data_IF_938915385082
#
_entry.id   IF_938915385082
#
_cell.length_a   1.000
_cell.length_b   1.000
_cell.length_c   1.000
_cell.angle_alpha   90.00
_cell.angle_beta   90.00
_cell.angle_gamma   90.00
#
_symmetry.space_group_name_H-M   'P 1'
#
loop_
_entity.id
_entity.type
_entity.pdbx_description
1 polymer ?
#
# COMPACT_ATOMS: atom_id res chain seq x y z
N UNK A 1 8.77 5.88 24.28
CA UNK A 1 7.73 5.24 24.40
C UNK A 1 6.44 5.96 25.01
N UNK A 2 5.06 5.86 23.69
CA UNK A 2 3.97 6.50 24.22
C UNK A 2 3.02 4.79 24.72
N UNK A 3 2.14 5.25 25.16
CA UNK A 3 1.21 4.04 25.77
C UNK A 3 -0.20 4.50 25.65
N UNK A 4 -1.17 3.49 24.96
CA UNK A 4 -2.58 3.79 24.65
C UNK A 4 -3.29 2.75 25.35
N UNK A 5 -3.37 3.10 26.51
CA UNK A 5 -3.94 2.13 27.40
C UNK A 5 -2.72 0.41 27.95
N UNK A 6 -3.13 -0.45 28.24
CA UNK A 6 -2.07 -1.38 28.81
C UNK A 6 -1.99 -1.82 27.15
N UNK A 7 -2.47 -1.72 26.50
CA UNK A 7 -2.71 -2.82 24.96
C UNK A 7 -1.71 -2.36 23.99
N UNK A 8 -2.01 -0.77 23.79
CA UNK A 8 -0.64 -0.78 22.11
C UNK A 8 0.54 0.41 23.17
N UNK A 9 1.14 -0.40 22.37
CA UNK A 9 3.10 0.81 22.82
C UNK A 9 2.94 1.13 21.36
N UNK A 10 3.15 2.75 21.76
CA UNK A 10 4.07 3.04 20.45
C UNK A 10 5.54 3.37 20.72
N UNK A 11 6.88 2.99 20.16
CA UNK A 11 8.27 2.97 20.31
C UNK A 11 8.68 4.08 19.24
N UNK A 12 9.44 4.86 19.68
CA UNK A 12 10.54 5.66 18.64
C UNK A 12 11.55 4.55 18.84
N UNK A 13 12.28 4.99 17.49
CA UNK A 13 13.80 4.49 17.09
C UNK A 13 15.03 4.80 18.42
N UNK A 14 14.50 5.40 19.51
CA UNK A 14 15.78 5.33 20.27
C UNK A 14 15.17 5.35 21.47
N UNK A 15 13.93 4.08 21.40
CA UNK A 15 13.71 3.38 22.89
C UNK A 15 14.54 2.26 22.99
N UNK A 16 14.25 1.33 24.03
CA UNK A 16 14.85 0.17 24.17
C UNK A 16 14.06 -0.91 23.63
N UNK A 17 14.56 -1.52 22.81
CA UNK A 17 13.62 -2.58 22.11
C UNK A 17 14.54 -4.15 22.69
N UNK A 18 15.32 -4.46 22.92
CA UNK A 18 15.96 -5.87 23.08
C UNK A 18 15.27 -7.01 23.99
N UNK A 19 13.36 -6.49 24.24
CA UNK A 19 12.66 -7.67 25.01
C UNK A 19 12.01 -8.16 23.62
N UNK A 20 12.21 -7.72 22.21
CA UNK A 20 11.92 -8.33 20.90
C UNK A 20 12.97 -9.40 20.03
N UNK A 21 12.62 -10.34 19.45
CA UNK A 21 13.29 -11.00 19.11
C UNK A 21 12.82 -11.20 17.17
N UNK A 22 11.98 -10.37 16.77
CA UNK A 22 11.33 -10.28 15.48
C UNK A 22 10.98 -9.45 15.31
N UNK A 23 11.10 -8.43 14.55
CA UNK A 23 10.23 -7.62 13.37
C UNK A 23 9.19 -8.10 12.76
N UNK A 24 7.94 -7.33 11.66
CA UNK A 24 7.09 -7.42 10.85
C UNK A 24 7.07 -6.72 10.26
N UNK A 25 7.60 -6.59 9.27
CA UNK A 25 7.00 -5.90 7.78
C UNK A 25 6.15 -6.26 7.24
N UNK A 26 4.58 -5.53 7.13
CA UNK A 26 3.54 -5.73 6.61
C UNK A 26 3.07 -4.83 5.82
N UNK A 27 2.47 -5.30 4.64
CA UNK A 27 1.88 -4.12 3.27
C UNK A 27 2.79 -3.75 2.83
N UNK A 28 3.28 -4.60 1.55
CA UNK A 28 4.44 -3.90 0.98
C UNK A 28 3.81 -4.67 -0.93
N UNK A 29 3.68 -3.80 -1.88
CA UNK A 29 3.18 -4.15 -2.88
C UNK A 29 4.45 -4.25 -4.23
N UNK A 30 4.45 -4.79 -4.84
CA UNK A 30 5.13 -5.53 -5.77
C UNK A 30 5.00 -5.33 -7.38
N UNK A 31 5.56 -5.78 -8.43
CA UNK A 31 5.27 -5.72 -9.88
C UNK A 31 3.90 -6.18 -10.39
N UNK A 32 3.30 -7.04 -9.05
CA UNK A 32 1.98 -7.29 -9.45
C UNK A 32 0.87 -7.08 -9.05
N UNK A 33 1.02 -5.87 -8.26
CA UNK A 33 0.15 -4.89 -7.61
C UNK A 33 -0.34 -4.15 -8.63
N UNK A 34 -1.95 -4.17 -8.97
CA UNK A 34 -2.31 -3.09 -10.34
C UNK A 34 -2.91 -1.85 -9.22
N UNK A 35 -1.99 -0.97 -9.43
CA UNK A 35 -2.72 0.33 -9.02
C UNK A 35 -3.60 1.28 -10.12
N UNK A 36 -5.07 1.61 -9.23
CA UNK A 36 -5.88 2.29 -10.21
C UNK A 36 -5.48 3.98 -10.47
N UNK A 37 -5.28 3.83 -11.80
CA UNK A 37 -4.51 5.55 -12.49
C UNK A 37 -5.30 6.90 -11.64
N UNK A 38 -6.97 6.18 -11.40
CA UNK A 38 -7.97 6.84 -11.24
C UNK A 38 -7.38 7.65 -9.83
N UNK A 39 -6.64 7.25 -8.77
CA UNK A 39 -5.94 7.94 -8.03
C UNK A 39 -4.92 9.21 -8.28
N UNK A 40 -4.18 8.92 -9.30
CA UNK A 40 -3.33 9.99 -9.88
C UNK A 40 -3.81 11.06 -10.74
N UNK A 41 -5.49 10.99 -11.43
CA UNK A 41 -6.23 12.13 -11.51
C UNK A 41 -6.19 12.74 -10.62
N UNK A 42 -6.86 12.15 -8.97
CA UNK A 42 -7.15 13.16 -8.24
C UNK A 42 -5.82 14.29 -7.42
N UNK A 43 -5.12 13.54 -7.64
CA UNK A 43 -3.37 14.18 -6.89
C UNK A 43 -2.98 15.30 -8.08
N UNK A 44 -3.46 14.91 -9.72
CA UNK A 44 -2.65 15.62 -10.56
C UNK A 44 -3.61 17.33 -10.46
N UNK A 45 -5.14 16.96 -10.18
CA UNK A 45 -5.56 18.18 -10.06
C UNK A 45 -5.96 19.17 -8.08
N UNK A 46 -4.87 18.33 -7.87
CA UNK A 46 -4.28 19.00 -6.59
C UNK A 46 -3.04 20.29 -6.62
N UNK A 47 -2.24 20.15 -7.85
CA UNK A 47 -1.20 20.53 -8.85
C UNK A 47 -2.01 21.62 -9.25
N UNK A 48 -1.92 22.98 -8.86
CA UNK A 48 -2.73 23.86 -10.08
C UNK A 48 -2.06 24.21 -11.40
N UNK A 49 -0.40 24.07 -11.72
CA UNK A 49 0.06 23.63 -12.76
C UNK A 49 -0.45 22.21 -13.89
N UNK A 50 -0.12 21.55 -12.84
CA UNK A 50 -0.88 20.16 -13.58
C UNK A 50 -2.12 20.50 -13.84
N UNK A 51 -3.16 20.52 -13.05
CA UNK A 51 -4.56 20.72 -13.26
C UNK A 51 -4.53 21.42 -14.71
N UNK A 52 -3.87 22.81 -14.45
CA UNK A 52 -4.36 23.42 -15.64
C UNK A 52 -3.77 22.85 -17.26
N UNK A 53 -2.68 21.76 -17.18
CA UNK A 53 -2.40 21.37 -18.30
C UNK A 53 -3.42 20.61 -18.40
N UNK A 54 -4.09 19.52 -17.44
CA UNK A 54 -4.71 18.48 -18.01
C UNK A 54 -6.42 19.34 -18.58
N UNK A 55 -6.79 20.38 -17.54
CA UNK A 55 -7.54 21.26 -18.18
C UNK A 55 -7.75 21.43 -19.92
N UNK A 56 -6.77 22.13 -20.02
CA UNK A 56 -6.46 22.38 -21.50
C UNK A 56 -5.95 21.30 -22.53
N UNK A 57 -5.68 20.07 -22.31
CA UNK A 57 -5.99 18.97 -22.96
C UNK A 57 -6.85 18.01 -22.74
N UNK A 58 -7.75 18.34 -21.75
CA UNK A 58 -9.21 17.91 -21.96
C UNK A 58 -10.00 18.48 -22.86
N UNK A 59 -9.77 20.02 -22.51
CA UNK A 59 -10.80 21.38 -24.03
C UNK A 59 -10.34 20.79 -25.54
N UNK A 60 -8.84 20.52 -25.73
CA UNK A 60 -8.47 20.10 -27.18
C UNK A 60 -9.22 18.91 -27.44
N UNK A 61 -9.81 17.99 -26.76
CA UNK A 61 -10.12 16.76 -27.05
C UNK A 61 -11.40 16.71 -27.36
N UNK A 62 -12.21 17.70 -26.61
CA UNK A 62 -13.39 17.97 -26.76
C UNK A 62 -13.78 18.99 -27.86
N UNK A 63 -13.24 19.89 -28.14
CA UNK A 63 -13.21 20.37 -29.47
C UNK A 63 -12.59 19.28 -30.60
N UNK A 64 -11.96 18.52 -30.45
CA UNK A 64 -11.60 17.60 -31.79
C UNK A 64 -12.49 16.72 -31.70
N UNK A 65 -13.50 16.61 -30.81
CA UNK A 65 -14.87 15.75 -30.87
C UNK A 65 -14.15 14.01 -30.30
N UNK A 66 -13.00 14.39 -29.62
CA UNK A 66 -12.67 13.00 -28.70
C UNK A 66 -13.24 12.84 -27.69
N UNK A 67 -13.26 11.76 -27.01
CA UNK A 67 -13.45 11.79 -25.10
C UNK A 67 -12.14 12.34 -24.51
N UNK A 68 -12.73 12.55 -22.79
CA UNK A 68 -11.97 13.42 -22.39
C UNK A 68 -11.01 11.67 -21.61
N UNK A 69 -9.78 12.42 -21.14
CA UNK A 69 -8.98 11.25 -20.84
C UNK A 69 -9.58 10.61 -19.31
N UNK A 70 -10.11 9.30 -19.15
CA UNK A 70 -10.36 8.34 -18.42
C UNK A 70 -9.01 7.43 -18.04
N UNK A 71 -8.83 7.63 -17.13
CA UNK A 71 -8.41 7.22 -15.90
C UNK A 71 -8.60 5.67 -15.76
N UNK A 72 -9.91 5.85 -14.85
CA UNK A 72 -10.60 4.50 -14.55
C UNK A 72 -9.81 3.32 -15.47
N UNK A 73 -10.16 3.69 -17.04
CA UNK A 73 -9.70 2.16 -17.68
C UNK A 73 -8.04 1.79 -17.43
N UNK A 74 -7.45 2.49 -16.53
CA UNK A 74 -6.21 2.12 -16.75
C UNK A 74 -5.63 1.90 -15.27
N UNK A 75 -4.43 1.49 -15.15
CA UNK A 75 -3.57 0.66 -13.69
C UNK A 75 -1.97 1.23 -14.05
N UNK A 76 -1.38 1.34 -13.37
CA UNK A 76 0.54 1.38 -13.34
C UNK A 76 0.67 0.13 -12.10
N UNK A 77 1.54 -0.32 -12.51
CA UNK A 77 2.70 -1.57 -11.02
C UNK A 77 3.75 -0.68 -10.68
N UNK A 78 3.89 -1.15 -9.13
CA UNK A 78 5.45 -0.46 -8.50
C UNK A 78 6.76 -0.86 -9.23
N UNK A 79 7.89 -0.54 -9.00
CA UNK A 79 8.63 -0.49 -9.86
C UNK A 79 9.15 -1.72 -9.28
N UNK A 80 8.93 -2.32 -8.10
CA UNK A 80 10.28 -3.47 -7.41
C UNK A 80 9.39 -4.90 -7.86
N UNK A 81 10.49 -5.69 -8.34
CA UNK A 81 10.24 -7.35 -7.95
C UNK A 81 10.11 -8.03 -6.28
N UNK A 82 9.25 -8.52 -6.43
CA UNK A 82 9.03 -9.38 -4.55
C UNK A 82 10.49 -9.51 -4.34
N UNK A 83 11.72 -10.04 -4.70
CA UNK A 83 12.99 -10.13 -4.35
C UNK A 83 13.15 -8.84 -3.99
N UNK A 84 13.07 -7.99 -4.52
CA UNK A 84 13.85 -6.53 -4.67
C UNK A 84 12.90 -5.93 -2.92
N UNK A 85 12.11 -6.43 -2.99
CA UNK A 85 11.00 -5.68 -1.86
C UNK A 85 11.71 -6.44 -1.04
N UNK A 86 11.48 -7.57 -0.55
CA UNK A 86 11.85 -8.44 0.74
C UNK A 86 13.43 -8.49 0.82
N UNK A 87 14.62 -8.48 0.15
CA UNK A 87 15.68 -7.55 0.00
C UNK A 87 15.79 -6.02 0.79
N UNK A 88 15.25 -5.40 0.78
CA UNK A 88 14.87 -4.62 1.20
C UNK A 88 14.34 -4.19 2.46
N UNK A 89 13.24 -4.76 2.72
CA UNK A 89 12.38 -4.77 4.30
C UNK A 89 13.40 -5.89 4.98
N UNK A 90 13.77 -7.06 4.38
CA UNK A 90 15.07 -7.68 5.57
C UNK A 90 16.00 -6.67 5.99
N UNK A 91 16.71 -5.64 5.08
CA UNK A 91 17.98 -5.14 5.56
C UNK A 91 17.74 -3.95 6.17
N UNK A 92 16.19 -3.63 6.28
CA UNK A 92 15.92 -2.19 6.86
C UNK A 92 15.36 -2.38 8.50
N UNK A 93 14.76 -3.96 8.85
CA UNK A 93 15.03 -4.94 9.60
C UNK A 93 16.36 -4.91 10.37
N UNK A 94 17.25 -5.75 10.28
CA UNK A 94 18.40 -6.30 10.15
C UNK A 94 19.25 -5.26 10.78
N UNK A 95 19.28 -4.14 9.62
CA UNK A 95 20.71 -3.17 10.22
C UNK A 95 20.15 -1.94 10.96
N UNK A 96 18.89 -1.31 11.08
CA UNK A 96 18.47 -0.71 11.67
C UNK A 96 17.74 -1.39 13.41
N UNK A 97 17.20 -2.30 13.28
CA UNK A 97 16.63 -2.82 14.74
C UNK A 97 17.53 -4.34 15.12
N UNK A 98 18.30 -4.75 14.23
CA UNK A 98 19.36 -6.29 14.87
C UNK A 98 18.42 -7.27 15.35
N UNK A 99 16.93 -7.34 14.71
CA UNK A 99 15.82 -8.33 14.82
C UNK A 99 15.90 -9.28 14.08
N UNK A 100 15.03 -10.10 13.94
CA UNK A 100 14.96 -11.58 12.93
C UNK A 100 13.90 -10.48 12.45
N UNK A 101 13.99 -11.09 10.95
CA UNK A 101 12.86 -9.66 10.09
C UNK A 101 11.82 -10.84 9.52
N UNK A 102 10.65 -10.81 9.39
CA UNK A 102 9.52 -11.56 9.19
C UNK A 102 9.02 -10.30 8.08
N UNK A 103 8.79 -11.06 6.95
CA UNK A 103 8.43 -10.06 5.81
C UNK A 103 7.62 -10.69 4.95
N UNK A 104 6.37 -9.46 4.72
CA UNK A 104 5.10 -10.19 3.58
C UNK A 104 4.92 -9.10 2.57
N UNK A 105 4.63 -9.76 1.42
CA UNK A 105 4.46 -9.24 0.47
C UNK A 105 2.49 -8.93 0.11
N UNK A 106 1.92 -8.24 0.17
CA UNK A 106 0.70 -7.98 -0.75
C UNK A 106 -0.01 -7.47 -1.32
N UNK A 107 0.29 -7.63 -3.03
CA UNK A 107 -0.31 -7.57 -3.89
C UNK A 107 -2.02 -7.02 -3.68
N UNK A 108 -2.12 -6.19 -5.13
CA UNK A 108 -3.75 -5.61 -4.85
C UNK A 108 -4.65 -7.21 -5.35
N UNK A 109 -5.08 -7.89 -4.87
CA UNK A 109 -6.15 -8.71 -5.07
C UNK A 109 -5.40 -9.96 -6.38
N UNK A 110 -4.02 -10.23 -5.59
CA UNK A 110 -3.41 -10.68 -6.20
C UNK A 110 -1.93 -11.60 -5.36
N UNK A 111 -2.17 -13.01 -5.05
CA UNK A 111 -1.01 -13.93 -4.73
C UNK A 111 0.22 -13.98 -5.45
N UNK A 112 0.21 -13.74 -6.30
CA UNK A 112 1.81 -13.98 -7.32
C UNK A 112 3.39 -13.95 -6.59
N UNK A 113 3.00 -12.31 -5.79
CA UNK A 113 4.21 -12.39 -5.70
C UNK A 113 4.67 -13.03 -4.60
N UNK A 114 3.97 -12.70 -3.44
CA UNK A 114 4.35 -13.87 -1.60
C UNK A 114 4.25 -15.19 -2.35
N UNK A 115 3.91 -15.80 -3.31
CA UNK A 115 4.10 -16.91 -3.75
C UNK A 115 5.51 -17.58 -4.22
N UNK A 116 5.73 -16.78 -5.56
CA UNK A 116 7.64 -16.15 -5.99
C UNK A 116 7.98 -16.46 -4.68
N UNK A 117 7.74 -15.25 -3.74
CA UNK A 117 9.12 -15.41 -2.85
C UNK A 117 9.06 -16.62 -2.28
N UNK A 118 7.86 -17.62 -1.69
CA UNK A 118 8.26 -18.59 -0.91
C UNK A 118 8.61 -19.55 -1.88
N UNK A 119 8.94 -19.24 -2.96
CA UNK A 119 9.59 -20.59 -3.80
C UNK A 119 11.15 -20.03 -3.91
N UNK A 120 11.28 -18.76 -3.95
CA UNK A 120 12.31 -18.45 -3.74
C UNK A 120 13.75 -18.96 -2.48
N UNK A 121 12.79 -18.97 -1.37
CA UNK A 121 13.17 -18.55 -0.41
C UNK A 121 12.32 -19.92 0.59
N UNK A 122 12.52 -21.31 0.61
CA UNK A 122 11.75 -22.16 0.64
C UNK A 122 11.96 -22.68 2.00
N UNK A 123 13.08 -22.63 2.54
CA UNK A 123 13.86 -22.54 4.66
C UNK A 123 12.93 -21.47 5.18
N UNK A 124 12.59 -20.24 4.66
CA UNK A 124 11.71 -19.48 5.29
C UNK A 124 10.34 -19.33 5.04
N UNK A 125 9.98 -19.18 6.51
CA UNK A 125 8.66 -18.82 6.41
C UNK A 125 7.77 -17.76 5.66
N UNK A 126 7.72 -17.99 4.42
CA UNK A 126 7.02 -16.47 3.93
C UNK A 126 5.45 -16.73 3.92
N UNK A 127 4.68 -15.80 4.59
CA UNK A 127 3.47 -15.74 4.93
C UNK A 127 2.95 -15.57 3.26
N UNK A 128 1.27 -16.57 3.02
CA UNK A 128 1.16 -16.21 1.70
C UNK A 128 -0.37 -15.08 2.05
N UNK A 129 -0.32 -14.11 1.33
CA UNK A 129 -0.53 -12.78 1.77
C UNK A 129 -1.29 -11.53 0.25
N UNK A 130 -2.07 -11.24 0.81
CA UNK A 130 -3.00 -9.91 -0.63
C UNK A 130 -3.28 -9.23 0.05
N UNK A 131 -3.49 -8.29 -0.37
CA UNK A 131 -4.38 -6.71 0.08
C UNK A 131 -5.88 -7.27 -0.98
N UNK A 132 -6.89 -7.66 0.03
CA UNK A 132 -8.30 -7.56 -1.10
C UNK A 132 -8.67 -6.33 -1.00
N UNK A 133 -8.96 -5.95 -2.26
CA UNK A 133 -9.90 -4.21 -2.84
C UNK A 133 -11.24 -4.77 -2.00
N UNK A 134 -12.15 -3.98 -0.98
CA UNK A 134 -13.60 -4.48 -0.96
C UNK A 134 -14.19 -3.06 -0.87
N UNK A 135 -15.27 -3.01 -2.09
CA UNK A 135 -15.97 -2.72 -2.06
C UNK A 135 -17.01 -2.88 -1.32
N UNK A 136 -18.11 -1.31 -1.09
CA UNK A 136 -18.73 -1.37 0.07
C UNK A 136 -20.25 -0.27 -0.14
N UNK A 137 -21.23 -0.23 -0.89
CA UNK A 137 -22.11 1.21 -0.76
C UNK A 137 -21.24 2.05 -1.13
N UNK A 138 -20.50 1.94 -2.53
CA UNK A 138 -20.11 2.93 -3.13
C UNK A 138 -18.33 3.41 -2.61
N UNK A 139 -17.87 2.97 -1.31
CA UNK A 139 -16.96 3.51 -0.97
C UNK A 139 -16.13 2.02 -1.11
N UNK A 140 -14.35 2.30 -1.12
CA UNK A 140 -13.61 1.19 -1.50
C UNK A 140 -13.08 0.78 -0.12
N UNK A 141 -12.72 -0.04 0.56
CA UNK A 141 -11.79 -0.61 1.73
C UNK A 141 -11.11 -1.38 1.71
N UNK A 142 -9.81 -1.48 2.12
CA UNK A 142 -8.75 -2.59 1.82
C UNK A 142 -8.84 -3.63 2.99
N UNK A 143 -8.95 -4.62 2.69
CA UNK A 143 -8.63 -6.10 3.92
C UNK A 143 -7.19 -6.34 3.79
N UNK A 144 -6.26 -6.37 4.76
CA UNK A 144 -4.84 -7.22 4.43
C UNK A 144 -5.08 -8.30 4.92
N UNK A 145 -5.01 -9.58 4.21
CA UNK A 145 -5.34 -11.03 4.42
C UNK A 145 -3.67 -11.41 4.55
N UNK A 146 -3.36 -12.04 5.85
CA UNK A 146 -1.96 -12.67 6.14
C UNK A 146 -1.79 -13.76 6.15
N UNK A 147 -1.15 -14.78 5.87
CA UNK A 147 -0.74 -16.15 6.36
C UNK A 147 -1.94 -16.97 5.84
N UNK A 148 -2.53 -17.09 4.90
CA UNK A 148 -3.75 -17.87 4.59
C UNK A 148 -3.25 -19.52 4.12
N UNK A 149 -3.64 -20.61 4.77
CA UNK A 149 -3.73 -21.99 4.39
C UNK A 149 -3.57 -22.17 3.09
N UNK A 150 -1.79 -22.97 2.73
CA UNK A 150 -1.17 -23.14 1.27
C UNK A 150 -2.25 -23.64 0.31
N UNK A 151 -3.22 -24.50 0.84
CA UNK A 151 -4.14 -25.70 0.40
C UNK A 151 -5.56 -24.74 -0.19
N UNK A 152 -5.50 -23.21 -0.01
CA UNK A 152 -6.42 -22.35 0.13
C UNK A 152 -5.58 -21.64 -1.37
N UNK A 153 -4.80 -21.37 -1.73
CA UNK A 153 -4.41 -20.62 -2.83
C UNK A 153 -5.42 -20.39 -3.53
N UNK A 154 -5.63 -21.68 -4.41
CA UNK A 154 -5.99 -21.76 -5.98
C UNK A 154 -7.26 -21.23 -5.67
N UNK A 155 -8.05 -21.47 -5.22
CA UNK A 155 -9.46 -21.07 -4.18
C UNK A 155 -9.69 -19.20 -4.52
N UNK A 156 -8.60 -19.15 -3.28
CA UNK A 156 -8.49 -17.75 -3.65
C UNK A 156 -8.07 -16.90 -4.75
N UNK A 157 -7.05 -17.18 -5.33
CA UNK A 157 -6.78 -16.96 -6.63
C UNK A 157 -8.18 -17.05 -7.89
N UNK A 158 -8.86 -18.21 -7.60
CA UNK A 158 -10.05 -17.54 -8.75
C UNK A 158 -10.81 -16.34 -8.26
N UNK A 159 -11.00 -16.48 -7.17
CA UNK A 159 -11.93 -15.33 -6.48
C UNK A 159 -11.82 -14.21 -6.52
N UNK A 160 -10.08 -14.11 -6.62
CA UNK A 160 -9.90 -12.55 -6.59
C UNK A 160 -9.58 -12.07 -8.80
N UNK A 161 -9.51 -12.95 -9.13
CA UNK A 161 -9.89 -12.76 -10.79
C UNK A 161 -10.93 -12.44 -10.94
N UNK A 162 -12.14 -13.62 -10.05
CA UNK A 162 -13.80 -12.65 -11.30
C UNK A 162 -14.29 -11.67 -10.06
N UNK A 163 -13.74 -10.60 -10.94
CA UNK A 163 -14.02 -9.20 -10.57
C UNK A 163 -15.43 -9.22 -10.87
N UNK A 164 -16.38 -9.70 -11.09
CA UNK A 164 -17.77 -9.50 -11.49
C UNK A 164 -18.61 -9.61 -10.37
N UNK A 165 -18.40 -7.95 -9.82
CA UNK A 165 -19.24 -7.54 -8.90
C UNK A 165 -18.81 -8.39 -7.43
N UNK A 166 -18.78 -7.38 -6.74
CA UNK A 166 -18.83 -7.74 -5.06
C UNK A 166 -19.67 -8.30 -4.78
N UNK A 167 -19.88 -9.41 -4.58
CA UNK A 167 -20.85 -10.35 -3.55
C UNK A 167 -20.45 -10.06 -2.35
N UNK A 168 -21.11 -9.73 -1.12
CA UNK A 168 -20.60 -9.10 0.01
C UNK A 168 -20.53 -10.20 1.17
N UNK A 169 -21.58 -11.56 0.47
CA UNK A 169 -21.63 -12.93 1.43
C UNK A 169 -20.63 -13.85 0.98
N UNK A 170 -20.13 -13.56 -0.29
CA UNK A 170 -19.25 -14.40 -1.24
C UNK A 170 -18.02 -14.30 -0.04
N UNK A 171 -17.58 -12.92 0.45
CA UNK A 171 -16.59 -12.42 0.90
C UNK A 171 -16.64 -12.95 2.53
N UNK A 172 -17.74 -12.83 3.01
CA UNK A 172 -18.13 -13.09 4.21
C UNK A 172 -18.05 -15.05 4.54
N UNK A 173 -18.45 -15.62 3.45
CA UNK A 173 -17.76 -16.94 3.52
C UNK A 173 -16.42 -17.61 3.55
N UNK A 174 -16.11 -16.46 2.63
CA UNK A 174 -14.15 -16.99 2.59
C UNK A 174 -13.66 -16.36 3.67
N UNK A 175 -13.61 -14.77 4.19
CA UNK A 175 -12.97 -14.58 5.36
C UNK A 175 -14.07 -15.44 6.54
N UNK A 176 -14.88 -16.54 6.62
CA UNK A 176 -15.40 -17.31 7.77
C UNK A 176 -14.10 -18.52 7.45
N UNK A 177 -14.05 -19.23 6.21
CA UNK A 177 -13.20 -20.07 6.07
C UNK A 177 -11.34 -19.63 6.61
N UNK A 178 -11.36 -18.67 5.92
CA UNK A 178 -9.90 -18.06 6.18
C UNK A 178 -9.46 -18.13 7.88
N UNK A 179 -10.75 -17.36 8.82
CA UNK A 179 -10.91 -16.90 10.06
C UNK A 179 -10.46 -18.22 11.31
N UNK A 180 -10.54 -19.35 10.47
CA UNK A 180 -10.86 -20.79 11.05
C UNK A 180 -9.06 -21.16 11.18
N UNK A 181 -8.21 -20.24 10.48
CA UNK A 181 -6.96 -20.42 11.22
C UNK A 181 -6.53 -19.87 12.05
N UNK A 182 -5.89 -20.60 12.82
CA UNK A 182 -5.17 -19.52 14.06
C UNK A 182 -4.48 -18.50 13.42
N UNK A 183 -3.33 -19.12 12.93
CA UNK A 183 -2.52 -18.42 12.12
C UNK A 183 -2.31 -17.16 11.57
N UNK A 184 -4.26 -17.04 10.45
CA UNK A 184 -3.80 -16.13 10.15
C UNK A 184 -4.23 -15.07 10.30
N UNK A 185 -3.84 -13.71 9.90
CA UNK A 185 -4.47 -12.43 10.10
C UNK A 185 -5.21 -11.70 9.36
N UNK A 186 -6.21 -10.67 9.73
CA UNK A 186 -6.98 -10.01 8.73
C UNK A 186 -6.96 -8.70 9.38
N UNK A 187 -6.37 -8.02 8.56
CA UNK A 187 -5.76 -6.00 9.28
C UNK A 187 -7.38 -5.26 8.30
N UNK A 188 -7.81 -4.47 8.82
CA UNK A 188 -8.59 -3.18 7.84
C UNK A 188 -6.88 -2.31 7.71
N UNK A 189 -6.71 -2.28 6.19
CA UNK A 189 -5.43 -1.46 5.94
C UNK A 189 -5.86 -0.03 6.16
N UNK A 190 -5.24 0.69 6.21
CA UNK A 190 -5.58 2.10 6.05
C UNK A 190 -6.57 3.21 6.16
N UNK A 191 -7.38 2.39 7.36
CA UNK A 191 -8.80 2.58 7.29
C UNK A 191 -9.27 3.96 7.64
N UNK A 192 -8.38 5.06 7.57
CA UNK A 192 -9.29 6.83 7.30
C UNK A 192 -8.28 6.99 6.27
N UNK A 193 -7.59 6.15 5.03
CA UNK A 193 -7.45 6.91 3.82
C UNK A 193 -8.57 7.33 3.32
N UNK A 194 -9.17 7.94 2.44
CA UNK A 194 -10.22 8.96 1.76
C UNK A 194 -9.49 8.24 0.36
N UNK A 195 -9.32 7.29 -0.12
CA UNK A 195 -9.69 6.65 -1.46
C UNK A 195 -11.04 7.02 -2.14
N UNK A 196 -11.97 7.04 -1.28
CA UNK A 196 -13.44 6.89 -2.03
C UNK A 196 -13.50 8.94 -2.60
N UNK A 197 -14.46 9.10 -3.53
CA UNK A 197 -14.84 10.59 -3.99
C UNK A 197 -16.08 10.50 -3.12
N UNK A 198 -16.71 10.12 -2.71
CA UNK A 198 -18.19 10.05 -1.72
C UNK A 198 -17.68 11.19 -0.49
N UNK A 199 -19.10 11.82 -0.70
CA UNK A 199 -18.63 12.97 0.50
C UNK A 199 -19.03 12.71 1.63
N UNK A 200 -19.41 11.31 2.17
CA UNK A 200 -19.58 10.41 3.61
C UNK A 200 -19.07 9.54 3.48
N UNK A 201 -17.59 9.74 3.60
CA UNK A 201 -16.56 8.40 3.85
C UNK A 201 -16.54 8.35 5.34
N UNK A 202 -16.80 9.06 6.21
CA UNK A 202 -17.14 8.58 7.89
C UNK A 202 -18.41 7.74 7.76
N UNK A 203 -19.45 7.98 7.00
CA UNK A 203 -20.53 6.84 7.45
C UNK A 203 -20.02 5.77 6.39
N UNK A 204 -19.48 5.63 5.45
CA UNK A 204 -19.04 4.50 4.83
C UNK A 204 -18.29 3.78 5.58
N UNK A 205 -16.98 4.41 5.89
CA UNK A 205 -16.04 3.50 7.37
C UNK A 205 -17.21 2.56 8.41
N UNK A 206 -18.05 3.93 8.71
CA UNK A 206 -18.65 2.84 9.73
C UNK A 206 -20.05 1.83 9.12
N UNK A 207 -20.22 2.19 7.91
CA UNK A 207 -21.23 0.64 7.32
C UNK A 207 -19.74 0.00 7.36
N UNK A 208 -18.74 0.12 6.71
CA UNK A 208 -18.00 -1.32 6.76
C UNK A 208 -17.30 -1.83 7.73
N UNK A 209 -17.14 -1.17 8.96
CA UNK A 209 -16.92 -1.56 10.27
C UNK A 209 -17.75 -2.27 10.87
N UNK A 210 -19.39 -2.09 10.71
CA UNK A 210 -20.50 -2.72 10.75
C UNK A 210 -20.27 -4.10 10.59
N UNK A 211 -20.17 -4.26 8.61
CA UNK A 211 -20.63 -5.64 8.06
C UNK A 211 -19.51 -6.42 8.12
N UNK A 212 -18.13 -6.01 8.63
CA UNK A 212 -16.97 -6.75 8.93
C UNK A 212 -16.15 -6.97 9.87
N UNK A 213 -16.95 -6.18 11.10
CA UNK A 213 -15.90 -6.49 11.92
C UNK A 213 -15.69 -7.79 13.21
N UNK A 214 -16.45 -8.84 13.00
CA UNK A 214 -16.26 -9.77 13.18
C UNK A 214 -14.93 -10.20 13.07
N UNK A 215 -14.59 -10.18 11.66
CA UNK A 215 -12.95 -10.69 10.98
C UNK A 215 -11.93 -10.31 10.96
N UNK A 216 -12.41 -8.90 11.46
CA UNK A 216 -11.55 -7.84 11.69
C UNK A 216 -10.44 -8.19 12.44
N UNK A 217 -9.07 -8.32 12.65
CA UNK A 217 -7.91 -8.96 14.04
C UNK A 217 -7.60 -7.33 14.42
N UNK A 218 -6.99 -6.75 13.70
CA UNK A 218 -5.88 -5.53 13.86
C UNK A 218 -6.58 -4.24 12.92
N UNK A 219 -6.22 -2.97 13.16
CA UNK A 219 -6.25 -1.66 12.47
C UNK A 219 -4.81 -1.24 11.99
N UNK A 220 -4.84 -0.96 10.71
CA UNK A 220 -3.23 -1.13 10.44
C UNK A 220 -3.21 0.58 11.06
N UNK A 221 -1.61 0.82 11.45
CA UNK A 221 -0.95 2.42 11.17
C UNK A 221 0.14 1.91 9.65
N UNK A 222 0.21 3.09 9.20
CA UNK A 222 0.88 3.19 8.30
C UNK A 222 1.85 4.04 7.97
N UNK A 223 2.97 3.63 7.06
CA UNK A 223 4.13 4.81 6.92
C UNK A 223 4.30 5.37 5.78
N UNK A 224 3.11 5.37 5.07
CA UNK A 224 2.39 6.34 4.20
C UNK A 224 1.99 7.57 4.18
N UNK A 225 0.89 7.20 5.81
CA UNK A 225 0.01 8.41 6.63
C UNK A 225 1.28 9.04 7.83
N UNK A 226 0.72 10.62 7.94
CA UNK A 226 0.27 11.00 8.45
C UNK A 226 0.72 10.88 9.83
N UNK A 227 1.03 11.38 10.87
CA UNK A 227 1.39 11.17 12.28
C UNK A 227 -0.37 11.45 12.99
N UNK A 228 -1.11 12.22 12.43
CA UNK A 228 -2.46 12.97 12.61
C UNK A 228 -3.53 11.90 12.58
N UNK A 229 -3.13 11.12 11.08
CA UNK A 229 -4.06 10.47 11.06
C UNK A 229 -3.94 8.95 11.57
N UNK A 230 -2.77 8.13 11.88
CA UNK A 230 -2.33 7.26 12.23
C UNK A 230 -2.54 7.15 13.91
N UNK A 231 -2.14 8.30 14.53
CA UNK A 231 -3.20 9.01 15.99
C UNK A 231 -4.35 8.92 16.01
N UNK A 232 -5.47 8.86 14.84
CA UNK A 232 -7.02 8.87 15.03
C UNK A 232 -7.55 7.51 14.49
N UNK A 233 -6.58 6.61 13.84
CA UNK A 233 -6.39 5.02 13.96
C UNK A 233 -6.51 3.87 15.41
N UNK A 234 -5.30 4.77 15.88
CA UNK A 234 -5.44 4.20 17.71
C UNK A 234 -6.10 4.39 18.47
N UNK A 235 -7.04 5.51 18.25
CA UNK A 235 -8.20 5.94 19.18
C UNK A 235 -9.57 4.89 18.59
N UNK A 236 -9.30 4.84 17.30
CA UNK A 236 -10.50 4.42 16.92
C UNK A 236 -10.13 2.40 17.21
N UNK A 237 -9.00 1.80 17.09
CA UNK A 237 -8.63 0.82 17.81
C UNK A 237 -8.90 0.55 19.01
N UNK A 238 -8.72 1.62 19.89
CA UNK A 238 -9.19 1.46 21.13
C UNK A 238 -10.25 1.46 21.24
N UNK A 239 -11.24 2.54 20.58
CA UNK A 239 -12.73 2.44 20.82
C UNK A 239 -13.26 0.89 20.53
N UNK A 240 -13.04 0.30 19.30
CA UNK A 240 -13.56 -0.80 18.87
C UNK A 240 -12.64 -2.04 19.55
N UNK A 241 -11.60 -1.69 20.67
CA UNK A 241 -11.02 -2.65 21.34
C UNK A 241 -10.61 -3.85 20.89
N UNK A 242 -9.74 -3.36 19.41
CA UNK A 242 -8.94 -3.56 18.77
C UNK A 242 -7.22 -3.55 19.05
N UNK A 243 -6.47 -4.34 18.64
CA UNK A 243 -4.90 -4.00 18.48
C UNK A 243 -4.95 -2.99 17.00
N UNK A 244 -3.57 -3.06 16.76
CA UNK A 244 -3.43 -2.36 16.00
C UNK A 244 -1.99 -2.73 15.31
N UNK A 245 -1.31 -2.92 14.13
CA UNK A 245 -0.48 -3.17 13.09
C UNK A 245 0.07 -2.30 12.37
N UNK A 246 1.39 -2.55 12.31
CA UNK A 246 2.93 -1.60 12.09
C UNK A 246 2.55 -2.17 9.96
N UNK A 247 2.59 -0.99 9.19
CA UNK A 247 2.87 -1.99 8.05
C UNK A 247 2.97 -0.03 7.14
N UNK A 248 3.29 -0.48 5.72
CA UNK A 248 3.02 0.60 4.72
C UNK A 248 2.30 0.17 3.63
N UNK A 249 1.88 1.21 2.84
CA UNK A 249 1.05 1.30 1.97
C UNK A 249 2.05 1.50 0.46
N UNK A 250 3.37 0.37 0.91
CA UNK A 250 4.27 0.59 -0.26
C UNK A 250 4.43 0.33 -1.12
N UNK A 251 4.41 1.40 -2.16
CA UNK A 251 4.41 1.45 -3.36
C UNK A 251 5.58 1.79 -4.37
N UNK A 252 6.79 1.99 -3.63
CA UNK A 252 7.98 2.43 -4.44
C UNK A 252 8.97 1.96 -3.44
N UNK A 253 10.78 2.62 -3.91
CA UNK A 253 11.35 1.92 -3.10
C UNK A 253 11.71 2.04 -2.12
N UNK A 254 11.69 2.93 -1.23
CA UNK A 254 11.86 2.91 0.10
C UNK A 254 11.01 1.98 0.45
N UNK A 255 11.74 1.30 2.00
CA UNK A 255 10.88 0.16 3.12
C UNK A 255 10.22 0.96 4.19
N UNK A 256 9.14 -0.18 4.35
CA UNK A 256 8.40 0.61 5.59
C UNK A 256 9.14 1.24 6.46
N UNK A 257 8.60 2.39 7.15
CA UNK A 257 8.58 3.07 7.79
C UNK A 257 7.84 2.97 9.18
N UNK A 258 7.07 2.38 9.34
CA UNK A 258 6.34 1.86 10.66
C UNK A 258 6.45 0.30 10.71
N UNK A 259 7.22 -0.42 12.17
CA UNK A 259 7.20 -2.05 11.67
C UNK A 259 6.36 -2.31 12.95
N UNK A 260 6.31 -3.64 12.88
CA UNK A 260 5.18 -4.51 14.43
C UNK A 260 6.85 -5.00 15.20
N UNK A 261 6.84 -5.04 16.45
CA UNK A 261 7.79 -5.69 17.11
C UNK A 261 7.04 -7.05 18.06
N UNK A 262 7.17 -8.03 18.10
CA UNK A 262 6.92 -9.21 18.34
C UNK A 262 7.82 -9.56 19.59
N UNK A 263 7.61 -10.59 20.37
CA UNK A 263 8.57 -11.76 21.25
C UNK A 263 8.93 -12.76 20.68
N UNK A 264 7.65 -13.11 19.62
CA UNK A 264 7.85 -14.02 18.98
C UNK A 264 9.19 -14.30 18.00
N UNK A 265 9.15 -15.80 17.76
CA UNK A 265 10.47 -15.67 16.49
C UNK A 265 9.80 -16.51 14.89
N UNK A 266 8.56 -16.47 14.75
CA UNK A 266 7.46 -16.62 13.75
C UNK A 266 6.18 -15.79 14.14
N UNK A 267 5.90 -15.66 12.31
CA UNK A 267 4.35 -14.84 12.35
C UNK A 267 3.47 -15.85 12.87
N UNK A 268 3.22 -16.75 12.91
CA UNK A 268 2.38 -17.45 13.88
C UNK A 268 2.44 -17.06 15.62
N UNK A 269 3.04 -16.72 16.11
CA UNK A 269 3.29 -16.59 17.45
C UNK A 269 3.11 -14.96 17.51
N UNK A 270 3.14 -14.01 16.62
CA UNK A 270 2.98 -12.83 16.05
C UNK A 270 1.64 -12.49 15.96
N UNK A 271 0.92 -13.45 15.06
CA UNK A 271 -0.34 -13.47 15.38
C UNK A 271 -1.57 -13.89 16.68
N UNK A 272 -0.78 -14.89 17.21
CA UNK A 272 -1.12 -15.12 18.61
C UNK A 272 -1.49 -13.72 19.81
N UNK A 273 -0.11 -12.91 19.52
CA UNK A 273 -0.30 -12.05 20.48
C UNK A 273 -1.53 -10.86 20.04
N UNK A 274 -1.49 -10.57 18.91
CA UNK A 274 -2.32 -9.66 18.20
C UNK A 274 -3.62 -10.21 18.70
N UNK A 275 -3.91 -11.51 17.83
CA UNK A 275 -5.29 -12.05 18.10
C UNK A 275 -6.11 -12.64 19.51
N UNK A 276 -5.20 -13.04 20.00
CA UNK A 276 -5.17 -13.80 21.61
C UNK A 276 -4.94 -12.06 22.51
N UNK A 277 -3.79 -11.93 23.00
CA UNK A 277 -3.52 -10.99 24.13
C UNK A 277 -3.66 -10.19 23.77
N UNK A 278 -4.28 -9.29 22.28
CA UNK A 278 -4.56 -8.39 21.74
C UNK A 278 -3.25 -7.24 22.40
N UNK A 279 -2.32 -7.46 21.81
CA UNK A 279 -0.85 -6.47 22.42
C UNK A 279 -0.53 -5.75 20.82
N UNK A 280 -0.22 -5.12 20.67
CA UNK A 280 0.38 -4.20 19.91
C UNK A 280 1.97 -3.65 20.23
N UNK A 281 2.70 -4.14 20.01
CA UNK A 281 4.31 -3.18 19.95
C UNK A 281 4.58 -1.89 18.52
N UNK A 282 4.46 -1.51 18.24
CA UNK A 282 4.71 -0.75 16.67
C UNK A 282 5.96 0.42 17.27
N UNK A 283 7.09 0.43 16.63
CA UNK A 283 7.84 1.40 16.17
C UNK A 283 7.93 1.89 14.77
N UNK A 284 8.41 3.51 15.34
CA UNK A 284 8.33 4.30 14.07
C UNK A 284 9.72 4.41 13.88
N UNK A 285 10.45 3.71 12.59
CA UNK A 285 12.12 3.98 12.05
C UNK A 285 11.85 5.88 11.78
N UNK A 286 13.62 5.65 11.70
CA UNK A 286 14.17 7.39 11.35
C UNK A 286 12.66 7.99 10.14
N UNK A 287 13.13 7.60 9.04
CA UNK A 287 12.55 7.46 7.72
C UNK A 287 10.74 7.91 7.92
N UNK A 288 10.03 7.63 9.05
CA UNK A 288 8.89 8.26 9.53
C UNK A 288 9.02 9.53 10.11
N UNK A 289 9.82 9.86 10.09
CA UNK A 289 9.93 11.41 11.11
C UNK A 289 10.25 12.02 9.89
N UNK A 290 10.93 11.61 9.03
CA UNK A 290 10.80 12.66 7.77
C UNK A 290 9.56 13.30 7.16
N UNK A 291 9.72 14.73 6.72
CA UNK A 291 8.21 15.23 6.61
C UNK A 291 7.42 14.11 5.57
N UNK A 292 6.58 14.04 5.81
CA UNK A 292 5.36 13.06 4.78
C UNK A 292 5.43 13.68 3.22
N UNK A 293 5.30 15.06 3.14
CA UNK A 293 6.03 15.39 1.64
C UNK A 293 7.15 14.81 1.41
N UNK A 294 8.18 14.37 1.97
CA UNK A 294 10.02 14.21 1.52
C UNK A 294 9.01 12.80 0.73
N UNK A 295 8.68 12.01 1.32
CA UNK A 295 7.92 10.31 1.55
C UNK A 295 7.23 10.14 0.12
N UNK A 296 6.33 11.23 0.04
CA UNK A 296 5.71 11.29 -1.28
C UNK A 296 6.71 11.69 -2.32
N UNK A 297 7.44 12.55 -1.95
CA UNK A 297 7.85 13.16 -3.17
C UNK A 297 9.07 11.94 -3.80
N UNK A 298 9.51 11.46 -2.95
CA UNK A 298 10.53 10.10 -3.38
C UNK A 298 9.31 9.33 -3.84
N UNK A 299 8.44 8.67 -3.42
CA UNK A 299 7.53 7.24 -4.47
C UNK A 299 7.15 8.01 -5.40
N UNK A 300 7.01 9.73 -5.53
CA UNK A 300 6.74 10.06 -6.96
C UNK A 300 8.07 10.11 -8.18
N UNK A 301 9.05 10.22 -7.23
CA UNK A 301 10.47 9.99 -8.54
C UNK A 301 10.88 8.80 -8.55
N UNK A 302 10.57 7.66 -7.62
CA UNK A 302 10.59 6.03 -8.15
C UNK A 302 9.62 5.70 -8.90
N UNK A 303 8.11 6.38 -8.78
CA UNK A 303 7.28 6.30 -10.19
C UNK A 303 7.80 6.70 -11.61
N UNK A 304 8.90 7.72 -12.02
CA UNK A 304 9.54 8.27 -12.84
C UNK A 304 10.44 7.61 -13.45
N UNK A 305 11.01 7.09 -12.24
CA UNK A 305 12.50 6.56 -12.55
C UNK A 305 12.73 5.54 -13.29
N UNK A 306 13.83 5.76 -14.31
CA UNK A 306 14.61 4.34 -15.07
C UNK A 306 15.00 3.31 -14.52
N UNK A 307 14.70 2.44 -14.26
CA UNK A 307 16.14 0.73 -13.47
C UNK A 307 16.27 -0.07 -15.09
N UNK A 308 17.65 0.64 -15.20
CA UNK A 308 17.89 -0.19 -16.15
C UNK A 308 18.39 -1.46 -15.99
N UNK A 309 18.20 -2.26 -14.77
CA UNK A 309 18.95 -3.72 -14.34
C UNK A 309 17.46 -4.53 -14.43
N UNK A 310 16.38 -3.71 -14.62
CA UNK A 310 15.06 -4.67 -14.77
C UNK A 310 14.59 -4.92 -15.92
N UNK A 311 14.18 -5.76 -16.14
CA UNK A 311 13.17 -6.66 -17.25
C UNK A 311 12.70 -5.17 -18.27
N UNK A 312 13.21 -5.66 -19.88
CA UNK A 312 13.22 -4.17 -20.86
C UNK A 312 11.29 -4.21 -20.56
N UNK A 313 10.75 -4.72 -20.74
CA UNK A 313 9.20 -4.43 -20.20
C UNK A 313 8.75 -3.47 -19.34
N UNK A 314 9.45 -3.29 -18.31
CA UNK A 314 9.28 -2.63 -16.76
C UNK A 314 10.47 -1.69 -16.84
N UNK A 315 11.03 -1.14 -17.06
CA UNK A 315 12.08 0.23 -16.71
C UNK A 315 11.55 0.82 -16.93
N UNK A 316 10.95 1.72 -17.93
CA UNK A 316 10.29 3.39 -17.98
C UNK A 316 9.03 2.74 -17.38
N UNK A 317 8.39 4.31 -16.73
CA UNK A 317 7.64 4.05 -16.22
C UNK A 317 6.35 3.92 -17.27
N UNK A 318 6.19 4.10 -18.87
CA UNK A 318 6.03 4.25 -19.72
C UNK A 318 5.18 2.59 -19.79
N UNK A 319 6.09 1.97 -19.21
CA UNK A 319 6.31 0.68 -19.62
C UNK A 319 5.65 -0.28 -18.19
N UNK A 320 5.44 1.06 -17.42
CA UNK A 320 4.21 0.12 -15.78
C UNK A 320 2.88 0.78 -16.18
N UNK A 321 2.73 1.59 -16.90
CA UNK A 321 1.23 1.89 -17.08
C UNK A 321 0.43 1.16 -17.83
N UNK A 322 -0.30 0.79 -17.81
CA UNK A 322 -1.35 0.48 -18.24
C UNK A 322 -2.87 0.46 -18.74
N UNK A 323 -3.60 0.76 -19.81
CA UNK A 323 -4.67 0.90 -20.63
C UNK A 323 -5.44 -0.14 -20.79
N UNK A 324 -6.80 -0.39 -20.59
CA UNK A 324 -7.57 -1.56 -21.01
C UNK A 324 -8.31 -0.74 -21.93
N UNK A 325 -8.35 -1.42 -23.36
CA UNK A 325 -9.33 -0.75 -24.49
C UNK A 325 -10.26 -1.82 -24.33
N UNK A 326 -11.81 -0.75 -25.14
CA UNK A 326 -12.80 -1.31 -24.83
C UNK A 326 -13.34 -3.01 -25.38
N UNK A 327 -12.19 -2.98 -26.13
CA UNK A 327 -12.11 -4.20 -26.63
C UNK A 327 -11.35 -5.25 -25.69
N UNK A 328 -11.10 -4.93 -24.74
CA UNK A 328 -10.58 -5.90 -23.67
C UNK A 328 -9.21 -5.92 -23.90
N UNK A 329 -8.65 -5.95 -24.81
CA UNK A 329 -6.88 -5.42 -24.74
C UNK A 329 -6.46 -4.49 -23.79
N UNK A 330 -5.39 -5.37 -23.26
CA UNK A 330 -4.28 -4.69 -22.09
C UNK A 330 -3.20 -4.17 -23.05
N UNK A 331 -2.67 -2.88 -22.91
CA UNK A 331 -0.92 -2.70 -23.34
C UNK A 331 -0.24 -1.63 -22.16
N UNK A 332 0.43 -1.35 -22.27
CA UNK A 332 1.76 -0.64 -21.45
C UNK A 332 1.44 0.75 -22.49
N UNK A 333 1.68 1.55 -21.86
CA UNK A 333 1.78 3.26 -22.25
C UNK A 333 2.72 3.49 -23.11
N UNK A 334 3.83 2.66 -23.68
CA UNK A 334 4.50 2.59 -24.68
C UNK A 334 4.19 2.13 -25.41
N UNK A 335 3.64 1.30 -25.71
CA UNK A 335 2.76 0.78 -27.01
C UNK A 335 1.93 1.82 -28.00
N UNK A 336 0.99 2.45 -27.17
CA UNK A 336 0.36 3.64 -27.53
C UNK A 336 1.23 4.59 -28.03
N UNK A 337 2.19 4.91 -27.59
CA UNK A 337 3.00 6.06 -27.92
C UNK A 337 4.03 6.17 -28.85
N UNK A 338 4.00 4.87 -29.15
CA UNK A 338 5.63 4.78 -30.10
C UNK A 338 6.70 5.24 -29.81
N UNK A 339 7.06 5.28 -28.61
CA UNK A 339 8.25 6.23 -27.82
C UNK A 339 7.77 7.98 -28.41
N UNK A 340 6.95 7.85 -28.69
CA UNK A 340 6.80 9.80 -28.66
C UNK A 340 5.69 10.31 -27.48
N UNK A 341 6.35 10.62 -26.38
CA UNK A 341 5.16 11.04 -25.11
C UNK A 341 4.48 12.34 -25.66
N UNK A 342 3.56 12.26 -25.66
CA UNK A 342 2.54 13.51 -25.55
C UNK A 342 3.37 15.32 -25.06
N UNK A 343 3.22 16.39 -25.67
CA UNK A 343 4.00 17.63 -25.25
C UNK A 343 3.46 17.76 -23.54
N UNK A 344 2.43 17.71 -23.40
CA UNK A 344 1.82 18.60 -22.47
C UNK A 344 2.26 17.09 -21.08
N UNK A 345 2.36 15.91 -21.09
CA UNK A 345 3.00 15.00 -20.47
C UNK A 345 4.25 15.27 -20.36
N UNK A 346 4.95 15.47 -21.03
CA UNK A 346 6.56 15.86 -21.33
C UNK A 346 6.93 17.03 -20.09
N UNK A 347 5.69 18.22 -20.08
CA UNK A 347 5.92 19.02 -19.32
C UNK A 347 5.62 18.77 -18.02
N UNK A 348 4.42 17.69 -17.63
CA UNK A 348 4.51 17.36 -16.37
C UNK A 348 5.69 16.18 -15.66
N UNK A 349 6.05 15.89 -16.65
CA UNK A 349 7.43 14.80 -16.06
C UNK A 349 8.36 15.76 -15.52
N UNK A 350 8.86 16.60 -16.57
CA UNK A 350 9.90 17.75 -16.50
C UNK A 350 9.23 18.73 -14.78
N UNK A 351 8.50 18.94 -14.66
CA UNK A 351 8.19 19.60 -13.63
C UNK A 351 8.09 18.58 -12.21
N UNK A 352 7.93 17.73 -12.33
CA UNK A 352 7.88 16.68 -11.57
C UNK A 352 9.85 16.32 -10.99
N UNK A 353 10.26 16.05 -12.19
CA UNK A 353 11.55 16.17 -11.95
C UNK A 353 12.56 17.34 -10.59
N UNK A 354 12.16 18.09 -11.77
CA UNK A 354 12.34 19.03 -10.49
C UNK A 354 12.05 19.20 -9.31
N UNK A 355 10.63 19.19 -9.41
CA UNK A 355 10.51 19.34 -7.68
C UNK A 355 10.82 18.14 -6.81
N UNK A 356 11.02 16.88 -7.69
CA UNK A 356 11.62 15.74 -6.76
C UNK A 356 13.27 15.71 -6.75
N UNK A 357 13.78 16.65 -7.70
CA UNK A 357 15.26 17.61 -7.42
C UNK A 357 15.97 17.00 -6.42
N UNK A 358 16.76 16.05 -6.09
CA UNK A 358 17.73 16.94 -4.39
C UNK A 358 17.93 17.80 -4.11
N UNK A 359 18.10 18.60 -5.58
CA UNK A 359 18.74 20.50 -5.25
C UNK A 359 17.66 20.90 -4.86
N UNK A 360 16.49 20.86 -5.20
CA UNK A 360 15.03 21.67 -4.56
C UNK A 360 14.82 21.05 -3.41
N UNK A 361 14.51 19.98 -3.45
CA UNK A 361 13.66 19.16 -1.78
C UNK A 361 14.44 19.98 -0.98
N UNK A 362 15.39 20.63 -0.43
CA UNK A 362 15.77 20.88 0.69
C UNK A 362 14.79 22.55 0.93
N UNK A 363 15.12 22.89 0.19
CA UNK A 363 13.88 24.32 -0.18
C UNK A 363 13.02 23.88 0.49
N UNK A 364 12.02 23.03 -0.30
CA UNK A 364 10.62 22.70 -0.15
C UNK A 364 10.35 22.47 1.19
N UNK A 365 11.33 21.83 1.88
CA UNK A 365 11.03 21.67 3.14
C UNK A 365 10.83 22.60 4.41
N UNK A 366 11.54 23.84 3.93
CA UNK A 366 11.80 24.97 4.66
C UNK A 366 10.10 25.86 4.41
N UNK A 367 9.80 25.65 3.39
CA UNK A 367 8.71 26.61 3.24
C UNK A 367 7.20 25.44 3.66
N UNK A 368 7.43 24.06 3.36
CA UNK A 368 6.10 22.96 4.32
C UNK A 368 6.20 22.91 5.35
N UNK A 369 7.23 22.81 5.62
CA UNK A 369 7.59 22.68 7.53
C UNK A 369 6.69 23.94 8.59
N UNK A 370 5.92 24.53 7.91
CA UNK A 370 5.38 25.89 8.76
C UNK A 370 4.20 25.36 8.96
N UNK A 371 3.48 24.77 8.08
CA UNK A 371 1.77 23.71 8.43
C UNK A 371 1.90 22.68 9.01
N UNK A 372 2.70 22.39 10.18
CA UNK A 372 1.84 21.20 11.06
C UNK A 372 1.39 21.47 12.58
#
# INVERSE_FOLDING_TARGET
>A
MKRYGNKICALDFKDDIGEFNSAISLHSHTIYSKENLGIIARYANRIPIIRALFRKENLKRIKSKKRPIDFSSGYWIPPLSPESVYISEKGNIEYNLDLNPIITVSDHDDLTGCLILKSIYPETHIPISFEWTVPLNGHTFHLGIYNIPYLMKDEIMEILRDNKGYDVKKIKDILDSISMSPEALIVLNHPLSQISDTEDFHGGLKGFINEFAPWIHALEINGFRSQRENDLVIKMAHELSLPVVGGGDRHASAPNSVLSLTKGHSFSEFVSEIRHDRISHIIYLPSYKDNLLERWLESIADFFRYYPKHPISIRRWTDRVFFRLENGIVRPLSYYWHQTIPFWVKSVVFMINILTSRYIRPTLKVFFNKEN
#
